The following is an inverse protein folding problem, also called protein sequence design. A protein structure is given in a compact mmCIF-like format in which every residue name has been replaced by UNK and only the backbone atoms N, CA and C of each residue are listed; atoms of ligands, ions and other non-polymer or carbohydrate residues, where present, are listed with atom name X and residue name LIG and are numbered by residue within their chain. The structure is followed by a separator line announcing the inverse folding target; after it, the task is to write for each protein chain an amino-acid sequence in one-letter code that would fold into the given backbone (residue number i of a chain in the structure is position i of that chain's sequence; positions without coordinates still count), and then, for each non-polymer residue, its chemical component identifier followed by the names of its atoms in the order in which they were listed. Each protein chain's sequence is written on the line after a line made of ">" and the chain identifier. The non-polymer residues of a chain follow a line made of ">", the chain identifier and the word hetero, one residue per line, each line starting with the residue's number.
data_IF_029166755390
#
_entry.id   IF_029166755390
#
_cell.length_a   1.000
_cell.length_b   1.000
_cell.length_c   1.000
_cell.angle_alpha   90.00
_cell.angle_beta   90.00
_cell.angle_gamma   90.00
#
_symmetry.space_group_name_H-M   'P 1'
#
loop_
_entity.id
_entity.type
_entity.pdbx_description
1 polymer ?
#
# COMPACT_ATOMS: atom_id res chain seq x y z
N UNK A 1 -32.32 33.33 20.20
CA UNK A 1 -31.80 33.58 18.54
C UNK A 1 -30.96 32.67 18.62
N UNK A 2 -31.86 31.25 18.38
CA UNK A 2 -31.23 29.89 17.97
C UNK A 2 -30.35 30.33 16.47
N UNK A 3 -28.94 29.80 16.49
CA UNK A 3 -28.17 30.44 15.16
C UNK A 3 -28.19 29.38 14.15
N UNK A 4 -29.66 29.65 13.38
CA UNK A 4 -29.74 28.94 12.12
C UNK A 4 -28.84 28.82 10.91
N UNK A 5 -28.07 28.19 10.92
CA UNK A 5 -26.88 28.25 9.29
C UNK A 5 -28.07 28.17 8.15
N UNK A 6 -27.21 29.31 7.43
CA UNK A 6 -27.28 30.29 6.02
C UNK A 6 -27.86 29.24 5.36
N UNK A 7 -27.71 28.44 4.92
CA UNK A 7 -28.32 27.31 3.98
C UNK A 7 -29.54 26.95 4.24
N UNK A 8 -29.89 26.57 5.80
CA UNK A 8 -30.90 26.44 5.89
C UNK A 8 -32.04 27.66 5.76
N UNK A 9 -32.00 28.65 5.99
CA UNK A 9 -32.30 29.94 5.70
C UNK A 9 -32.74 29.94 4.52
N UNK A 10 -31.52 29.61 3.49
CA UNK A 10 -32.07 29.37 2.09
C UNK A 10 -33.03 28.73 1.65
N UNK A 11 -32.84 27.50 2.37
CA UNK A 11 -33.65 26.55 1.73
C UNK A 11 -35.42 26.79 1.99
N UNK A 12 -35.39 27.57 3.32
CA UNK A 12 -37.22 27.61 4.29
C UNK A 12 -37.47 29.44 3.17
N UNK A 13 -36.44 29.74 2.62
CA UNK A 13 -36.74 30.97 2.06
C UNK A 13 -37.95 31.95 0.72
N UNK A 14 -37.92 31.47 -0.59
CA UNK A 14 -38.84 32.10 -1.32
C UNK A 14 -39.23 31.00 -1.91
N UNK A 15 -40.53 30.72 -2.03
CA UNK A 15 -40.97 29.65 -2.50
C UNK A 15 -41.99 28.56 -0.91
N UNK A 16 -41.04 28.18 -0.27
CA UNK A 16 -41.40 27.42 0.78
C UNK A 16 -42.27 28.19 1.54
N UNK A 17 -43.90 27.52 2.10
CA UNK A 17 -44.46 28.45 2.96
C UNK A 17 -44.46 28.22 4.58
N UNK A 18 -43.63 27.37 4.39
CA UNK A 18 -43.23 26.99 6.00
C UNK A 18 -42.29 27.69 6.38
N UNK A 19 -42.50 28.85 7.24
CA UNK A 19 -41.62 29.70 7.82
C UNK A 19 -40.81 29.54 9.46
N UNK A 20 -39.48 28.98 9.45
CA UNK A 20 -38.98 28.96 10.72
C UNK A 20 -38.93 29.58 12.19
N UNK A 21 -39.48 31.10 11.53
CA UNK A 21 -39.74 31.63 12.46
C UNK A 21 -41.09 31.61 13.10
N UNK A 22 -41.89 30.97 12.48
CA UNK A 22 -43.07 30.53 13.02
C UNK A 22 -42.99 28.95 13.80
N UNK A 23 -42.18 28.62 13.17
CA UNK A 23 -41.80 27.10 14.05
C UNK A 23 -41.12 26.89 15.38
N UNK A 24 -39.82 28.33 15.77
CA UNK A 24 -38.48 27.95 16.64
C UNK A 24 -39.26 29.75 17.69
N UNK A 25 -40.08 30.14 17.01
CA UNK A 25 -39.84 31.18 18.05
C UNK A 25 -41.72 31.46 18.26
N UNK A 26 -42.16 31.41 19.69
CA UNK A 26 -43.63 31.65 20.34
C UNK A 26 -44.13 33.57 19.87
N UNK A 27 -44.41 33.59 18.81
CA UNK A 27 -44.75 34.46 17.92
C UNK A 27 -46.35 34.50 18.12
N UNK A 28 -46.85 35.45 18.09
CA UNK A 28 -48.27 35.15 17.55
C UNK A 28 -49.36 34.57 16.36
N UNK A 29 -47.96 34.39 15.53
CA UNK A 29 -48.69 33.59 14.38
C UNK A 29 -47.94 32.12 14.57
N UNK A 30 -47.55 31.26 15.85
CA UNK A 30 -46.81 30.22 15.78
C UNK A 30 -47.70 28.92 15.49
N UNK A 31 -47.40 28.11 14.87
CA UNK A 31 -47.75 27.10 14.27
C UNK A 31 -48.54 25.98 15.56
N UNK A 32 -49.66 25.12 15.41
CA UNK A 32 -50.54 24.54 17.08
C UNK A 32 -49.40 23.43 17.09
N UNK A 33 -49.37 23.25 18.31
CA UNK A 33 -49.08 22.35 18.86
C UNK A 33 -48.23 21.31 18.12
N UNK A 34 -49.64 20.58 17.64
CA UNK A 34 -50.10 19.29 16.69
C UNK A 34 -49.06 19.16 15.75
N UNK A 35 -48.78 20.44 15.25
CA UNK A 35 -47.99 20.49 13.94
C UNK A 35 -46.56 20.89 14.00
N UNK A 36 -45.89 21.60 15.45
CA UNK A 36 -44.98 22.10 15.46
C UNK A 36 -44.03 20.16 16.34
N UNK A 37 -45.37 19.45 16.79
CA UNK A 37 -44.73 18.17 17.34
C UNK A 37 -44.40 17.03 16.61
N UNK A 38 -44.24 17.62 15.13
CA UNK A 38 -44.47 16.70 14.08
C UNK A 38 -43.10 17.71 12.94
N UNK A 39 -42.89 19.28 12.62
CA UNK A 39 -41.98 19.64 12.00
C UNK A 39 -40.85 20.05 12.76
N UNK A 40 -40.92 19.65 14.13
CA UNK A 40 -39.61 20.22 15.20
C UNK A 40 -38.36 18.99 14.73
N UNK A 41 -38.62 17.55 14.86
CA UNK A 41 -37.85 16.45 15.05
C UNK A 41 -37.57 16.66 13.16
N UNK A 42 -38.23 16.86 12.22
CA UNK A 42 -37.54 17.27 10.51
C UNK A 42 -36.67 18.74 10.89
N UNK A 43 -36.84 19.25 11.21
CA UNK A 43 -35.77 20.41 11.28
C UNK A 43 -34.61 20.13 12.60
N UNK A 44 -34.62 19.81 13.67
CA UNK A 44 -33.58 19.20 14.59
C UNK A 44 -32.95 18.39 13.62
N UNK A 45 -33.43 17.44 12.38
CA UNK A 45 -32.34 16.71 11.78
C UNK A 45 -31.10 17.31 10.71
N UNK A 46 -32.02 18.62 10.48
CA UNK A 46 -30.60 19.31 10.33
C UNK A 46 -29.85 20.37 10.98
N UNK A 47 -29.69 20.78 12.20
CA UNK A 47 -28.99 21.38 13.08
C UNK A 47 -28.27 21.12 13.75
N UNK A 48 -28.60 19.40 14.02
CA UNK A 48 -27.66 18.57 15.06
C UNK A 48 -26.40 18.28 14.39
N UNK A 49 -26.43 18.22 13.17
CA UNK A 49 -25.52 17.92 11.72
C UNK A 49 -25.15 16.19 12.25
N UNK A 50 -26.26 15.58 12.52
CA UNK A 50 -26.37 14.48 12.38
C UNK A 50 -26.97 13.77 11.67
N UNK A 51 -27.01 13.00 10.73
CA UNK A 51 -27.23 12.25 9.28
C UNK A 51 -28.34 11.35 9.88
N UNK A 52 -29.06 11.23 9.36
CA UNK A 52 -29.61 11.10 7.93
C UNK A 52 -30.53 12.60 7.71
N UNK A 53 -30.53 13.77 6.86
CA UNK A 53 -31.30 15.14 7.05
C UNK A 53 -32.52 14.80 5.96
N UNK A 54 -34.06 15.06 6.74
CA UNK A 54 -35.14 15.24 5.72
C UNK A 54 -35.70 16.96 6.46
N UNK A 55 -36.12 17.29 5.38
CA UNK A 55 -36.43 18.47 5.42
C UNK A 55 -38.21 18.93 4.44
N UNK A 56 -38.77 19.52 5.37
CA UNK A 56 -39.94 19.52 4.95
C UNK A 56 -39.99 20.92 3.74
N UNK A 57 -41.14 20.48 2.89
CA UNK A 57 -40.96 21.89 1.93
C UNK A 57 -42.86 21.75 1.26
N UNK A 58 -43.59 22.98 1.48
CA UNK A 58 -45.34 23.19 1.08
C UNK A 58 -45.37 24.56 0.11
N UNK A 59 -46.18 24.19 -0.63
CA UNK A 59 -46.64 25.43 -1.82
C UNK A 59 -48.17 25.04 -1.25
N UNK A 60 -48.57 26.14 -1.91
CA UNK A 60 -50.11 25.86 -1.67
C UNK A 60 -51.18 24.60 -2.66
N UNK A 61 -50.28 23.87 -3.03
CA UNK A 61 -50.56 22.68 -3.82
C UNK A 61 -49.88 21.13 -4.00
N UNK A 62 -48.70 21.07 -3.35
CA UNK A 62 -47.98 20.58 -2.55
C UNK A 62 -47.09 20.15 -1.25
N UNK A 63 -46.99 19.02 -0.83
CA UNK A 63 -46.27 18.73 0.17
C UNK A 63 -44.93 17.98 -0.37
N UNK A 64 -43.89 18.31 0.00
CA UNK A 64 -42.57 17.74 -0.52
C UNK A 64 -42.04 17.30 0.22
N UNK A 65 -40.97 16.17 0.81
CA UNK A 65 -40.02 15.69 1.75
C UNK A 65 -38.77 15.43 1.22
N UNK A 66 -37.54 16.93 1.36
CA UNK A 66 -36.55 16.36 1.08
C UNK A 66 -35.77 15.55 1.87
N UNK A 67 -34.76 13.97 1.58
CA UNK A 67 -34.02 13.49 2.48
C UNK A 67 -32.84 13.63 1.87
N UNK A 68 -31.80 13.48 2.65
CA UNK A 68 -30.10 13.72 2.29
C UNK A 68 -29.42 12.68 3.28
N UNK A 69 -27.87 12.18 2.84
CA UNK A 69 -27.15 11.55 3.89
C UNK A 69 -25.93 12.28 3.11
N UNK A 70 -24.73 11.78 4.33
CA UNK A 70 -23.56 12.01 4.11
C UNK A 70 -22.91 11.44 2.76
N UNK A 71 -22.69 10.69 2.43
CA UNK A 71 -22.02 9.97 1.48
C UNK A 71 -23.03 9.44 0.27
N UNK A 72 -22.67 9.12 -1.07
CA UNK A 72 -23.36 8.66 -1.98
C UNK A 72 -24.20 7.54 -1.56
N UNK A 73 -23.64 6.28 -1.25
CA UNK A 73 -23.23 4.98 -0.57
C UNK A 73 -25.24 5.25 0.59
N UNK A 74 -24.68 6.19 1.68
CA UNK A 74 -25.77 5.80 2.41
C UNK A 74 -26.98 7.00 1.71
N UNK A 75 -27.06 7.75 0.99
CA UNK A 75 -28.32 8.16 0.23
C UNK A 75 -28.83 7.12 -0.45
N UNK A 76 -27.96 6.37 -0.88
CA UNK A 76 -28.62 5.15 -1.98
C UNK A 76 -29.44 4.28 -0.94
N UNK A 77 -28.88 3.59 0.34
CA UNK A 77 -29.35 2.94 1.37
C UNK A 77 -30.31 3.89 2.31
N UNK A 78 -30.07 5.22 2.45
CA UNK A 78 -31.54 5.89 2.70
C UNK A 78 -32.53 5.88 1.81
N UNK A 79 -32.49 5.78 0.80
CA UNK A 79 -33.63 5.67 -0.42
C UNK A 79 -34.11 4.06 -0.66
N UNK A 80 -33.62 3.58 -0.68
CA UNK A 80 -34.12 2.40 -0.17
C UNK A 80 -34.75 1.73 1.25
N UNK A 81 -34.15 2.47 2.01
CA UNK A 81 -35.25 2.34 3.44
C UNK A 81 -36.44 3.08 3.61
N UNK A 82 -36.46 4.21 2.70
CA UNK A 82 -37.66 4.97 2.56
C UNK A 82 -38.10 4.37 1.94
N UNK A 83 -37.85 3.53 0.21
CA UNK A 83 -38.63 3.19 -0.42
C UNK A 83 -39.63 1.93 0.05
N UNK A 84 -39.11 1.23 1.08
CA UNK A 84 -39.36 -0.06 1.48
C UNK A 84 -40.35 0.64 3.04
N UNK A 85 -40.35 1.74 3.57
CA UNK A 85 -41.14 2.33 4.77
C UNK A 85 -42.80 2.96 4.44
N UNK A 86 -42.11 3.82 3.00
CA UNK A 86 -43.60 4.99 2.29
C UNK A 86 -44.35 3.67 1.89
N UNK A 87 -43.72 3.02 0.70
CA UNK A 87 -44.92 2.37 -0.12
C UNK A 87 -44.89 3.30 -1.08
N UNK A 88 -46.33 3.55 -1.76
CA UNK A 88 -47.02 3.91 -2.97
C UNK A 88 -48.49 4.68 -2.90
N UNK A 89 -48.85 4.58 -0.90
CA UNK A 89 -50.35 4.48 -0.84
C UNK A 89 -50.74 6.14 -0.73
N UNK A 90 -49.48 6.96 0.04
CA UNK A 90 -49.76 8.00 0.18
C UNK A 90 -48.91 9.21 -0.54
N UNK A 91 -47.71 8.67 -0.97
CA UNK A 91 -46.90 9.03 -2.08
C UNK A 91 -46.47 8.65 -3.04
N UNK A 92 -46.15 9.51 -4.04
CA UNK A 92 -45.29 9.13 -4.75
C UNK A 92 -44.20 8.13 -5.54
N UNK A 93 -44.82 7.05 -5.43
CA UNK A 93 -43.90 6.18 -6.13
C UNK A 93 -42.76 6.64 -6.92
N UNK A 94 -41.59 5.14 -6.83
CA UNK A 94 -40.47 5.44 -7.48
C UNK A 94 -38.88 6.13 -7.13
N UNK A 95 -39.02 6.59 -5.72
CA UNK A 95 -37.78 7.95 -5.22
C UNK A 95 -36.41 7.21 -5.48
N UNK A 96 -36.09 7.86 -6.71
CA UNK A 96 -34.80 7.70 -6.94
C UNK A 96 -33.89 9.31 -6.58
N UNK A 97 -32.01 8.98 -6.31
CA UNK A 97 -31.62 10.11 -5.81
C UNK A 97 -31.22 10.61 -7.01
N UNK A 98 -31.45 12.03 -6.85
CA UNK A 98 -31.60 13.25 -7.28
C UNK A 98 -30.09 14.28 -7.19
N UNK A 99 -29.65 14.47 -8.74
CA UNK A 99 -28.79 15.17 -8.10
C UNK A 99 -28.41 16.79 -9.29
N UNK A 100 -29.78 16.59 -9.60
CA UNK A 100 -29.94 17.96 -10.44
C UNK A 100 -31.28 18.74 -9.91
N UNK A 101 -31.70 19.88 -9.77
CA UNK A 101 -32.65 20.84 -8.62
C UNK A 101 -33.93 20.47 -10.51
N UNK A 102 -34.91 20.32 -9.61
CA UNK A 102 -36.19 20.38 -10.94
C UNK A 102 -36.12 21.67 -10.97
N UNK A 103 -36.86 21.91 -12.24
CA UNK A 103 -37.59 22.81 -12.80
C UNK A 103 -38.82 23.68 -11.93
N UNK A 104 -38.90 24.70 -11.36
CA UNK A 104 -39.74 24.99 -10.75
C UNK A 104 -39.83 25.54 -9.33
N UNK A 105 -40.77 25.63 -8.57
CA UNK A 105 -41.40 26.15 -7.45
C UNK A 105 -39.80 25.70 -6.12
N UNK A 106 -40.01 24.83 -6.43
CA UNK A 106 -38.56 23.99 -5.21
C UNK A 106 -37.34 23.96 -5.59
N UNK A 107 -37.03 24.58 -7.35
CA UNK A 107 -35.57 24.63 -7.47
C UNK A 107 -34.58 25.49 -6.60
N UNK A 108 -35.41 26.33 -6.13
CA UNK A 108 -34.21 27.40 -4.89
C UNK A 108 -33.86 26.63 -3.81
N UNK A 109 -34.96 25.92 -3.07
CA UNK A 109 -34.37 24.63 -2.19
C UNK A 109 -33.89 24.04 -2.40
N UNK A 110 -33.90 23.23 -3.69
CA UNK A 110 -33.03 21.77 -3.80
C UNK A 110 -31.81 22.58 -4.44
N UNK A 111 -31.18 23.48 -4.73
CA UNK A 111 -30.14 23.99 -5.13
C UNK A 111 -29.29 24.06 -3.73
N UNK A 112 -29.99 25.07 -2.75
CA UNK A 112 -29.34 24.98 -1.37
C UNK A 112 -29.15 23.56 -1.01
N UNK A 113 -30.21 22.95 -0.60
CA UNK A 113 -29.90 20.99 -0.34
C UNK A 113 -28.44 20.77 -0.98
N UNK A 114 -28.70 20.87 -2.56
CA UNK A 114 -27.44 20.18 -3.53
C UNK A 114 -25.85 20.90 -2.97
N UNK A 115 -25.99 22.46 -2.78
CA UNK A 115 -25.52 22.78 -2.50
C UNK A 115 -24.36 22.52 -1.10
N UNK A 116 -24.89 21.91 -0.19
CA UNK A 116 -25.01 21.60 1.52
C UNK A 116 -24.48 20.23 1.36
N UNK A 117 -25.21 19.41 0.15
CA UNK A 117 -25.26 17.75 0.48
C UNK A 117 -25.18 17.52 -1.37
N UNK A 118 -23.83 17.52 -1.24
CA UNK A 118 -23.28 16.99 -2.77
C UNK A 118 -23.54 15.62 -3.31
N UNK A 119 -23.87 14.74 -2.47
CA UNK A 119 -24.29 13.01 -2.35
C UNK A 119 -25.65 13.36 -2.94
N UNK A 120 -26.29 14.36 -3.12
CA UNK A 120 -27.67 14.22 -3.56
C UNK A 120 -28.50 14.03 -2.81
N UNK A 121 -29.97 14.32 -3.15
CA UNK A 121 -31.16 14.19 -2.47
C UNK A 121 -32.10 13.11 -3.05
N UNK A 122 -33.10 13.33 -1.50
CA UNK A 122 -34.47 12.04 -2.13
C UNK A 122 -35.64 12.90 -2.39
N UNK A 123 -36.58 13.04 -3.18
CA UNK A 123 -37.97 13.76 -3.65
C UNK A 123 -39.02 12.88 -2.98
N UNK A 124 -39.40 13.35 -2.08
CA UNK A 124 -40.76 12.40 -1.24
C UNK A 124 -41.99 13.46 -1.10
N UNK A 125 -42.78 12.89 -2.37
CA UNK A 125 -43.95 13.82 -3.03
C UNK A 125 -45.24 12.71 -2.21
N UNK A 126 -46.38 13.76 -1.17
CA UNK A 126 -47.31 13.69 -1.15
C UNK A 126 -48.11 13.08 -2.16
N UNK A 127 -49.43 12.28 -2.57
CA UNK A 127 -49.87 11.96 -3.74
C UNK A 127 -51.26 13.30 -3.71
N UNK A 128 -51.38 14.03 -4.58
CA UNK A 128 -52.70 15.03 -4.52
C UNK A 128 -54.12 14.80 -3.91
N UNK A 129 -54.14 13.74 -3.93
CA UNK A 129 -55.54 13.06 -3.53
C UNK A 129 -55.65 13.27 -2.12
N UNK A 130 -54.21 13.25 -1.37
CA UNK A 130 -54.22 12.67 -0.15
C UNK A 130 -53.74 14.26 0.95
N UNK A 131 -53.45 15.27 -0.13
CA UNK A 131 -53.48 16.90 0.61
C UNK A 131 -53.85 17.16 1.63
N UNK A 132 -55.34 17.08 1.54
CA UNK A 132 -56.50 17.50 2.74
C UNK A 132 -56.45 16.34 3.65
N UNK A 133 -55.94 15.00 3.74
CA UNK A 133 -56.27 13.90 4.25
C UNK A 133 -55.22 14.13 5.61
N UNK A 134 -55.82 14.91 6.64
CA UNK A 134 -54.86 14.30 7.72
C UNK A 134 -54.19 13.49 8.12
N UNK A 135 -55.10 12.43 8.61
CA UNK A 135 -54.20 11.29 8.72
C UNK A 135 -53.13 10.46 7.99
N UNK A 136 -53.51 10.75 6.59
CA UNK A 136 -52.76 10.38 5.81
C UNK A 136 -51.23 11.29 5.70
N UNK A 137 -51.21 12.37 6.07
CA UNK A 137 -50.37 13.08 6.07
C UNK A 137 -48.92 12.93 7.51
N UNK A 138 -50.28 12.73 8.54
CA UNK A 138 -49.37 12.17 10.16
C UNK A 138 -49.00 11.09 9.71
N UNK A 139 -49.30 9.78 9.05
CA UNK A 139 -48.70 8.48 8.57
C UNK A 139 -47.34 8.67 7.90
N UNK A 140 -47.37 9.42 6.72
CA UNK A 140 -45.87 10.15 5.99
C UNK A 140 -45.17 10.65 7.38
N UNK A 141 -45.19 11.85 7.83
CA UNK A 141 -44.79 12.12 9.20
C UNK A 141 -44.07 10.98 10.28
N UNK A 142 -44.81 10.24 10.31
CA UNK A 142 -44.82 9.52 11.37
C UNK A 142 -43.29 8.74 11.11
N UNK A 143 -43.94 8.04 9.77
CA UNK A 143 -42.69 7.08 9.23
C UNK A 143 -41.46 7.76 8.69
N UNK A 144 -41.29 9.29 8.64
CA UNK A 144 -39.99 9.86 8.34
C UNK A 144 -39.49 9.63 9.60
N UNK A 145 -39.85 10.56 10.51
CA UNK A 145 -39.63 10.42 12.41
C UNK A 145 -39.09 9.02 12.14
N UNK A 146 -39.57 7.71 11.91
CA UNK A 146 -39.09 6.57 12.35
C UNK A 146 -37.67 6.04 11.77
N UNK A 147 -37.57 6.80 10.60
CA UNK A 147 -36.50 6.55 9.67
C UNK A 147 -35.34 7.57 10.31
N UNK A 148 -35.65 8.42 10.55
CA UNK A 148 -34.21 9.34 11.39
C UNK A 148 -33.94 8.88 12.65
N UNK A 149 -34.55 8.56 13.40
CA UNK A 149 -34.73 7.61 14.32
C UNK A 149 -33.99 6.27 14.50
N UNK A 150 -34.58 5.73 13.36
CA UNK A 150 -33.67 4.00 13.12
C UNK A 150 -31.99 4.60 12.57
N UNK A 151 -31.61 5.27 11.90
CA UNK A 151 -30.54 5.82 11.02
C UNK A 151 -29.62 5.85 12.15
N UNK A 152 -30.04 6.76 13.33
CA UNK A 152 -29.36 7.53 14.53
C UNK A 152 -29.16 6.32 15.45
N UNK A 153 -30.06 5.50 15.64
CA UNK A 153 -29.94 4.66 16.91
C UNK A 153 -28.87 3.43 16.16
N UNK A 154 -28.33 3.39 14.63
CA UNK A 154 -27.78 2.08 14.10
C UNK A 154 -26.25 2.81 14.91
N UNK A 155 -25.99 1.76 15.27
CA UNK A 155 -24.35 1.69 16.21
C UNK A 155 -23.59 1.78 14.46
N UNK A 156 -22.26 2.72 14.91
CA UNK A 156 -21.58 2.94 14.20
C UNK A 156 -20.57 1.86 13.77
N UNK A 157 -21.52 0.63 12.59
CA UNK A 157 -20.90 -0.44 12.47
C UNK A 157 -20.16 -0.06 11.01
N UNK A 158 -18.95 0.94 11.35
CA UNK A 158 -18.08 0.92 10.39
C UNK A 158 -17.65 -0.80 10.02
N UNK A 159 -18.12 -1.43 8.92
CA UNK A 159 -18.13 -2.10 8.30
C UNK A 159 -17.58 -2.15 6.97
N UNK A 160 -16.46 -1.77 6.92
CA UNK A 160 -15.32 -2.25 5.84
C UNK A 160 -15.50 -3.40 5.87
N UNK A 161 -16.15 -3.67 4.68
CA UNK A 161 -16.15 -5.38 4.78
C UNK A 161 -15.02 -5.29 3.97
N UNK A 162 -13.49 -5.57 4.43
CA UNK A 162 -12.55 -6.17 3.88
C UNK A 162 -12.33 -6.87 2.86
N UNK A 163 -11.65 -6.44 1.75
CA UNK A 163 -11.51 -6.80 0.28
C UNK A 163 -11.01 -8.53 0.61
N UNK A 164 -11.27 -9.10 0.08
CA UNK A 164 -11.18 -10.89 0.13
C UNK A 164 -9.60 -10.80 -0.09
N UNK A 165 -9.07 -11.59 0.70
CA UNK A 165 -7.16 -11.26 0.50
C UNK A 165 -6.82 -11.61 -0.70
N UNK A 166 -7.67 -12.95 -1.31
CA UNK A 166 -7.40 -13.19 -3.09
C UNK A 166 -7.41 -12.50 -4.03
N UNK A 167 -8.68 -11.25 -3.33
CA UNK A 167 -8.72 -10.28 -4.56
C UNK A 167 -7.83 -9.37 -5.05
N UNK A 168 -7.10 -8.85 -3.52
CA UNK A 168 -6.50 -8.15 -3.59
C UNK A 168 -4.85 -8.61 -3.88
N UNK A 169 -4.74 -9.67 -3.96
CA UNK A 169 -3.28 -10.31 -4.04
C UNK A 169 -3.55 -10.36 -5.66
N UNK A 170 -4.55 -11.04 -6.43
CA UNK A 170 -4.70 -10.73 -7.53
C UNK A 170 -4.33 -9.64 -8.02
N UNK A 171 -5.17 -8.60 -7.49
CA UNK A 171 -4.97 -6.97 -8.13
C UNK A 171 -3.38 -6.38 -7.92
N UNK A 172 -3.08 -7.01 -7.01
CA UNK A 172 -1.65 -6.51 -6.61
C UNK A 172 -0.64 -7.53 -8.02
N UNK A 173 -0.69 -8.35 -7.85
CA UNK A 173 0.14 -9.13 -9.19
C UNK A 173 0.03 -8.84 -10.63
N UNK A 174 -1.31 -8.23 -10.74
CA UNK A 174 -1.84 -7.48 -11.72
C UNK A 174 -0.99 -6.17 -12.61
N UNK A 175 -1.33 -5.22 -10.63
CA UNK A 175 -0.32 -4.14 -10.78
C UNK A 175 0.89 -3.86 -11.42
N UNK A 176 1.53 -5.19 -10.38
CA UNK A 176 3.09 -5.20 -10.68
C UNK A 176 3.24 -5.51 -12.28
N UNK A 177 2.55 -6.36 -12.80
CA UNK A 177 2.87 -6.98 -14.05
C UNK A 177 3.25 -5.44 -15.35
N UNK A 178 1.54 -4.60 -14.95
CA UNK A 178 1.92 -3.73 -15.50
C UNK A 178 2.66 -2.44 -15.55
N UNK A 179 3.52 -2.50 -14.58
CA UNK A 179 4.56 -1.74 -13.66
C UNK A 179 3.75 -0.36 -13.25
N UNK A 180 2.56 -0.39 -12.75
CA UNK A 180 2.10 0.44 -11.46
C UNK A 180 2.31 0.75 -10.66
N UNK A 181 2.92 1.19 -9.93
CA UNK A 181 3.91 1.62 -8.73
C UNK A 181 2.83 2.39 -7.78
N UNK A 182 2.24 3.34 -7.97
CA UNK A 182 1.04 3.68 -6.69
C UNK A 182 0.24 2.68 -6.59
N UNK A 183 -0.57 2.08 -7.92
CA UNK A 183 -1.04 1.27 -7.42
C UNK A 183 -1.15 -0.17 -6.68
N UNK A 184 0.05 -0.77 -7.21
CA UNK A 184 0.81 -1.71 -6.47
C UNK A 184 1.05 -1.25 -4.93
N UNK A 185 1.70 -0.15 -4.75
CA UNK A 185 2.26 -0.33 -3.15
C UNK A 185 1.00 0.77 -2.30
N UNK A 186 -0.38 1.00 -2.92
CA UNK A 186 -1.29 0.76 -2.39
C UNK A 186 -1.84 -0.22 -1.82
N UNK A 187 -2.12 -1.35 -2.93
CA UNK A 187 -2.64 -2.93 -3.04
C UNK A 187 -1.56 -3.52 -1.38
N UNK A 188 -0.16 -3.33 -1.70
CA UNK A 188 1.03 -3.89 -0.78
C UNK A 188 0.33 -3.25 0.44
N UNK A 189 -0.26 -2.14 0.66
CA UNK A 189 -0.03 -1.65 2.08
C UNK A 189 -1.87 -2.12 2.86
N UNK A 190 -2.20 -2.27 1.47
CA UNK A 190 -3.81 -3.13 1.96
C UNK A 190 -3.67 -4.23 2.61
N UNK A 191 -2.78 -5.41 1.87
CA UNK A 191 -2.20 -6.54 2.11
C UNK A 191 -1.69 -6.70 3.64
N UNK A 192 -0.57 -5.93 4.21
CA UNK A 192 -0.20 -5.70 5.19
C UNK A 192 -1.56 -5.29 6.14
N UNK A 193 -2.10 -4.63 6.37
CA UNK A 193 -3.36 -3.53 7.19
C UNK A 193 -4.58 -4.69 7.26
N UNK A 194 -4.67 -6.22 6.11
CA UNK A 194 -5.03 -7.33 6.37
C UNK A 194 -4.59 -8.65 7.47
N UNK A 195 -3.42 -8.19 7.97
CA UNK A 195 -3.07 -8.73 9.10
C UNK A 195 -3.10 -10.61 9.28
N UNK A 196 -3.17 -10.91 7.74
CA UNK A 196 -3.14 -12.34 7.87
C UNK A 196 -2.04 -13.13 7.34
N UNK A 197 -0.95 -12.31 7.03
CA UNK A 197 0.33 -12.38 6.36
C UNK A 197 1.39 -12.62 6.89
N UNK A 198 1.58 -14.18 7.34
CA UNK A 198 3.16 -14.33 7.99
C UNK A 198 3.97 -12.99 7.93
N UNK A 199 5.16 -12.52 8.49
CA UNK A 199 6.42 -11.41 8.07
C UNK A 199 7.25 -12.30 6.97
N UNK A 200 7.57 -13.40 6.91
CA UNK A 200 8.16 -13.90 5.31
C UNK A 200 7.41 -13.76 4.45
N UNK A 201 6.27 -13.92 4.38
CA UNK A 201 4.79 -14.07 2.84
C UNK A 201 5.37 -12.56 2.88
N UNK A 202 5.17 -11.62 3.44
CA UNK A 202 4.99 -10.19 3.23
C UNK A 202 5.98 -9.39 2.58
N UNK A 203 7.52 -9.74 3.30
CA UNK A 203 8.85 -9.72 2.80
C UNK A 203 8.96 -10.06 1.39
N UNK A 204 8.34 -11.17 1.11
CA UNK A 204 8.61 -12.04 -0.23
C UNK A 204 7.77 -11.02 -1.30
N UNK A 205 6.72 -10.85 -0.74
CA UNK A 205 6.07 -9.80 -1.75
C UNK A 205 6.66 -8.68 -2.14
N UNK A 206 7.39 -8.06 -1.00
CA UNK A 206 8.36 -6.78 -1.05
C UNK A 206 9.65 -6.97 -1.90
N UNK A 207 9.83 -8.16 -2.26
CA UNK A 207 11.22 -8.34 -2.76
C UNK A 207 10.54 -8.82 -4.59
N UNK A 208 9.24 -9.27 -4.47
CA UNK A 208 8.32 -9.54 -5.68
C UNK A 208 7.87 -8.08 -6.28
N UNK A 209 7.66 -7.42 -5.70
CA UNK A 209 7.19 -5.94 -5.94
C UNK A 209 8.24 -5.04 -6.47
N UNK A 210 9.50 -4.85 -5.70
CA UNK A 210 10.66 -4.27 -6.18
C UNK A 210 11.20 -4.86 -7.30
N UNK A 211 11.28 -6.41 -7.71
CA UNK A 211 11.89 -6.55 -8.83
C UNK A 211 10.72 -6.46 -10.07
N UNK A 212 9.84 -6.41 -9.98
CA UNK A 212 8.82 -6.36 -10.89
C UNK A 212 8.80 -4.78 -11.57
N UNK A 213 8.95 -4.11 -10.44
CA UNK A 213 9.44 -2.06 -10.82
C UNK A 213 10.64 -2.17 -11.34
N UNK A 214 11.28 -2.81 -10.83
CA UNK A 214 12.61 -3.34 -11.52
C UNK A 214 13.79 -1.60 -10.98
N UNK A 215 13.37 -1.99 -9.21
CA UNK A 215 13.94 -1.18 -8.01
C UNK A 215 14.78 -2.23 -8.01
N UNK A 216 16.16 -2.59 -8.72
CA UNK A 216 17.10 -3.33 -8.29
C UNK A 216 18.00 -2.86 -7.27
N UNK A 217 18.01 -1.56 -6.74
CA UNK A 217 19.15 -1.16 -5.84
C UNK A 217 18.29 -1.89 -4.58
N UNK A 218 16.69 -1.23 -4.42
CA UNK A 218 15.92 -1.31 -3.17
C UNK A 218 15.88 -3.08 -2.94
N UNK A 219 15.92 -3.85 -4.38
CA UNK A 219 15.53 -5.24 -4.10
C UNK A 219 16.86 -5.65 -2.86
N UNK A 220 18.18 -5.44 -3.72
CA UNK A 220 19.47 -6.06 -3.35
C UNK A 220 19.91 -5.20 -1.92
N UNK A 221 19.53 -4.39 -1.65
CA UNK A 221 19.63 -3.48 -0.50
C UNK A 221 18.92 -4.00 0.65
N UNK A 222 17.60 -4.70 0.54
CA UNK A 222 16.32 -4.94 1.53
C UNK A 222 16.88 -5.76 2.88
N UNK A 223 16.99 -4.85 3.86
CA UNK A 223 17.28 -5.29 5.36
C UNK A 223 16.99 -6.89 5.58
N UNK A 224 16.11 -7.24 5.17
CA UNK A 224 15.71 -8.85 5.69
C UNK A 224 16.28 -9.58 4.52
N UNK A 225 16.89 -9.60 3.02
CA UNK A 225 17.10 -10.55 2.14
C UNK A 225 18.34 -11.19 3.00
N UNK A 226 19.19 -10.79 3.61
CA UNK A 226 20.34 -11.43 3.96
C UNK A 226 19.54 -13.22 4.89
N UNK A 227 18.74 -12.86 5.60
CA UNK A 227 18.06 -13.47 6.58
C UNK A 227 16.97 -14.54 5.36
N UNK A 228 16.41 -14.14 4.39
CA UNK A 228 15.58 -14.83 3.48
C UNK A 228 16.81 -16.00 2.48
N UNK A 229 18.00 -15.72 2.19
CA UNK A 229 18.76 -16.33 1.44
C UNK A 229 19.78 -17.29 2.02
N UNK A 230 19.67 -17.17 3.51
CA UNK A 230 19.82 -18.24 4.31
C UNK A 230 19.14 -19.41 4.24
N UNK A 231 17.82 -19.37 3.82
CA UNK A 231 17.13 -20.74 3.82
C UNK A 231 17.43 -21.38 2.36
N UNK A 232 16.07 -22.01 2.13
CA UNK A 232 15.72 -22.30 0.79
C UNK A 232 15.25 -21.35 -0.25
N UNK A 233 16.04 -20.63 -1.26
CA UNK A 233 15.53 -19.44 -2.01
C UNK A 233 14.03 -20.13 -2.78
N UNK A 234 12.84 -19.68 -2.84
CA UNK A 234 12.27 -19.78 -3.77
C UNK A 234 12.83 -19.43 -5.57
N UNK A 235 12.86 -20.17 -6.52
CA UNK A 235 13.15 -20.15 -7.80
C UNK A 235 12.46 -18.95 -8.43
N UNK A 236 11.40 -18.02 -7.70
CA UNK A 236 11.28 -17.39 -8.67
C UNK A 236 12.36 -15.66 -8.28
N UNK A 237 12.25 -16.03 -6.75
CA UNK A 237 13.04 -15.20 -6.33
C UNK A 237 14.62 -15.24 -6.87
N UNK A 238 14.95 -16.78 -6.97
CA UNK A 238 16.93 -16.89 -7.00
C UNK A 238 16.50 -16.09 -8.77
N UNK A 239 15.77 -16.18 -9.36
CA UNK A 239 15.89 -15.60 -10.71
C UNK A 239 15.76 -13.93 -10.98
N UNK A 240 14.85 -13.43 -10.12
CA UNK A 240 14.64 -11.87 -9.84
C UNK A 240 16.25 -11.32 -9.22
N UNK A 241 17.16 -11.84 -8.55
CA UNK A 241 17.92 -11.36 -7.78
C UNK A 241 19.35 -11.66 -8.54
N UNK A 242 19.46 -12.98 -9.35
CA UNK A 242 19.74 -13.01 -10.16
C UNK A 242 20.28 -12.21 -11.44
N UNK A 243 18.59 -11.59 -12.44
CA UNK A 243 18.84 -10.93 -13.14
C UNK A 243 18.96 -9.26 -12.25
N UNK A 244 18.99 -9.09 -11.01
CA UNK A 244 19.04 -7.75 -10.06
C UNK A 244 20.54 -7.46 -10.37
N UNK A 245 21.57 -8.68 -9.87
CA UNK A 245 23.27 -8.84 -10.22
C UNK A 245 23.37 -8.37 -11.69
N UNK A 246 22.37 -9.28 -12.41
CA UNK A 246 22.97 -8.68 -14.11
C UNK A 246 22.89 -7.73 -14.50
N UNK A 247 21.94 -6.33 -14.15
CA UNK A 247 21.68 -5.72 -14.43
C UNK A 247 22.19 -4.37 -14.06
N UNK A 248 22.58 -4.62 -12.59
CA UNK A 248 23.31 -3.51 -11.61
C UNK A 248 24.65 -3.40 -11.50
N UNK A 249 24.97 -5.02 -11.24
CA UNK A 249 27.03 -5.45 -11.24
C UNK A 249 27.72 -6.32 -12.60
N UNK A 250 26.79 -7.09 -12.71
CA UNK A 250 26.92 -7.77 -14.32
C UNK A 250 26.80 -7.01 -15.75
N UNK A 251 26.96 -5.98 -15.79
CA UNK A 251 27.29 -5.52 -17.01
C UNK A 251 27.82 -6.17 -18.37
N UNK A 252 27.20 -6.95 -19.38
CA UNK A 252 28.51 -7.13 -20.18
C UNK A 252 29.11 -6.38 -21.32
N UNK A 253 30.54 -6.66 -21.08
CA UNK A 253 31.52 -6.18 -22.30
C UNK A 253 31.51 -6.84 -23.66
N UNK A 254 31.97 -6.26 -24.66
CA UNK A 254 31.89 -6.86 -25.95
C UNK A 254 32.37 -8.20 -26.38
N UNK A 255 32.77 -9.24 -25.13
CA UNK A 255 32.81 -10.60 -24.94
C UNK A 255 32.40 -11.00 -24.00
N UNK A 256 30.92 -10.21 -23.18
CA UNK A 256 29.77 -10.90 -22.59
C UNK A 256 30.28 -11.28 -21.37
N UNK A 257 31.27 -10.66 -20.40
CA UNK A 257 31.65 -10.93 -19.08
C UNK A 257 31.57 -9.76 -18.75
N UNK A 258 31.47 -9.41 -17.20
CA UNK A 258 31.25 -8.44 -16.74
C UNK A 258 32.52 -7.37 -16.88
N UNK A 259 31.72 -5.64 -17.44
CA UNK A 259 32.82 -4.82 -17.62
C UNK A 259 33.39 -4.74 -16.28
N UNK A 260 33.00 -4.91 -15.08
CA UNK A 260 34.12 -4.15 -13.59
C UNK A 260 34.84 -5.31 -13.52
N UNK A 261 35.46 -5.24 -12.81
CA UNK A 261 36.63 -5.84 -12.33
C UNK A 261 36.12 -6.80 -11.84
N UNK A 262 36.59 -8.05 -11.27
CA UNK A 262 36.96 -9.29 -10.01
C UNK A 262 36.93 -8.80 -9.01
N UNK A 263 37.66 -8.12 -8.91
CA UNK A 263 38.40 -7.22 -7.26
C UNK A 263 36.96 -6.59 -6.73
N UNK A 264 36.48 -5.94 -7.68
CA UNK A 264 35.38 -4.63 -7.48
C UNK A 264 33.85 -6.00 -6.92
N UNK A 265 33.65 -6.54 -7.76
CA UNK A 265 32.05 -7.70 -7.26
C UNK A 265 32.58 -8.11 -6.86
N UNK A 266 33.69 -8.99 -6.53
CA UNK A 266 33.69 -10.10 -4.84
C UNK A 266 33.17 -10.09 -3.52
N UNK A 267 33.21 -8.39 -2.99
CA UNK A 267 32.21 -7.84 -2.27
C UNK A 267 31.00 -7.84 -1.80
N UNK A 268 30.42 -7.42 -3.46
CA UNK A 268 28.69 -7.46 -3.55
C UNK A 268 28.42 -8.90 -3.36
N UNK A 269 29.89 -10.13 -4.37
CA UNK A 269 28.85 -11.49 -4.25
C UNK A 269 28.97 -11.96 -2.83
N UNK A 270 29.73 -11.89 -2.28
CA UNK A 270 29.95 -12.24 -0.76
C UNK A 270 28.71 -12.00 0.05
N UNK A 271 27.89 -10.62 -0.14
CA UNK A 271 26.97 -10.52 0.73
C UNK A 271 26.03 -11.18 0.95
N UNK A 272 25.63 -11.47 -0.54
CA UNK A 272 25.23 -12.61 -0.47
C UNK A 272 25.31 -13.52 -1.01
N UNK A 273 26.30 -14.90 -0.31
CA UNK A 273 26.93 -15.40 -0.38
C UNK A 273 25.81 -17.08 -0.61
N UNK A 274 25.01 -16.80 0.19
CA UNK A 274 23.85 -18.35 -0.60
C UNK A 274 22.97 -18.12 -1.12
N UNK A 275 23.53 -17.51 -2.26
CA UNK A 275 22.59 -17.25 -3.46
C UNK A 275 23.48 -17.89 -4.53
N UNK A 276 24.98 -18.08 -4.00
CA UNK A 276 25.55 -18.22 -5.59
C UNK A 276 26.74 -19.77 -4.86
N UNK A 277 25.75 -20.25 -3.46
CA UNK A 277 26.33 -21.21 -3.01
C UNK A 277 25.35 -22.31 -3.27
N UNK A 278 23.83 -22.09 -3.00
CA UNK A 278 23.24 -22.53 -3.68
C UNK A 278 22.91 -23.15 -5.19
N UNK A 279 23.14 -24.68 -5.59
CA UNK A 279 22.80 -24.49 -7.34
C UNK A 279 21.39 -24.01 -7.51
N UNK A 280 20.96 -23.07 -8.84
CA UNK A 280 19.57 -23.24 -8.47
C UNK A 280 18.61 -24.19 -9.08
N UNK A 281 17.33 -23.90 -9.25
CA UNK A 281 16.85 -24.88 -9.67
C UNK A 281 16.05 -24.19 -10.92
N UNK A 282 16.83 -24.46 -12.09
CA UNK A 282 16.68 -23.39 -13.45
C UNK A 282 16.28 -24.85 -14.41
N UNK A 283 15.66 -24.10 -15.49
CA UNK A 283 15.89 -24.81 -16.55
C UNK A 283 17.47 -24.42 -17.80
N UNK A 284 17.50 -26.22 -18.25
CA UNK A 284 18.32 -26.44 -18.85
C UNK A 284 18.18 -25.87 -20.20
N UNK A 285 17.08 -24.95 -20.51
CA UNK A 285 16.98 -24.49 -21.50
C UNK A 285 17.61 -22.85 -22.44
N UNK A 286 17.69 -22.61 -23.04
CA UNK A 286 18.26 -21.10 -23.44
C UNK A 286 17.29 -19.67 -22.82
N UNK A 287 16.23 -20.25 -22.20
CA UNK A 287 15.48 -19.35 -21.76
C UNK A 287 16.12 -18.44 -20.66
N UNK A 288 16.65 -19.96 -19.42
CA UNK A 288 17.54 -19.56 -18.36
C UNK A 288 18.98 -19.32 -17.99
N UNK A 289 19.80 -19.62 -19.47
CA UNK A 289 21.15 -19.51 -19.77
C UNK A 289 21.72 -17.73 -19.58
N UNK A 290 20.60 -16.88 -19.46
CA UNK A 290 21.31 -15.37 -18.67
C UNK A 290 21.44 -15.68 -17.43
N UNK A 291 20.73 -15.97 -16.55
CA UNK A 291 20.63 -16.88 -15.32
C UNK A 291 21.87 -17.53 -14.63
N UNK A 292 21.93 -18.33 -15.58
CA UNK A 292 22.96 -19.29 -14.84
C UNK A 292 24.38 -19.54 -15.48
N UNK A 293 24.48 -17.79 -16.29
CA UNK A 293 25.95 -17.05 -16.49
C UNK A 293 26.09 -16.63 -15.14
N UNK A 294 24.89 -15.15 -14.92
CA UNK A 294 24.89 -14.26 -13.78
C UNK A 294 24.85 -15.33 -12.39
N UNK A 295 24.87 -16.72 -12.08
CA UNK A 295 25.23 -17.76 -11.18
C UNK A 295 26.76 -18.24 -11.28
N UNK A 296 26.95 -18.58 -12.45
CA UNK A 296 28.31 -19.01 -12.64
C UNK A 296 29.78 -17.64 -12.22
N UNK A 297 28.90 -16.61 -12.82
CA UNK A 297 29.94 -15.08 -12.41
C UNK A 297 30.03 -14.96 -11.10
N UNK A 298 28.93 -14.82 -10.36
CA UNK A 298 29.10 -15.32 -8.72
C UNK A 298 29.81 -16.63 -8.39
N UNK A 299 29.98 -17.86 -8.36
CA UNK A 299 30.30 -18.71 -7.73
C UNK A 299 31.62 -18.78 -8.32
N UNK A 300 32.56 -18.49 -9.64
CA UNK A 300 33.50 -18.42 -9.57
C UNK A 300 34.39 -16.63 -8.87
N UNK A 301 33.84 -15.51 -8.68
CA UNK A 301 33.71 -14.14 -7.91
C UNK A 301 34.20 -15.14 -6.19
N UNK A 302 32.91 -15.73 -5.57
CA UNK A 302 33.54 -16.34 -4.59
C UNK A 302 34.30 -17.43 -4.27
N UNK A 303 34.97 -17.92 -5.21
CA UNK A 303 35.92 -18.61 -5.29
C UNK A 303 35.36 -20.67 -5.12
N UNK A 304 34.18 -20.69 -5.10
CA UNK A 304 33.97 -22.05 -5.23
C UNK A 304 33.62 -23.12 -5.98
N UNK A 305 34.58 -23.38 -7.14
CA UNK A 305 34.70 -23.36 -8.50
C UNK A 305 34.12 -24.63 -8.81
N UNK A 306 34.26 -25.95 -7.85
CA UNK A 306 33.23 -26.71 -7.75
C UNK A 306 32.12 -26.83 -7.61
N UNK A 307 31.19 -25.83 -7.80
CA UNK A 307 29.70 -25.97 -8.13
C UNK A 307 29.34 -25.26 -9.52
N UNK A 308 30.71 -25.08 -10.78
CA UNK A 308 30.31 -25.06 -11.61
C UNK A 308 30.22 -26.35 -12.71
N UNK A 309 30.16 -27.35 -12.17
CA UNK A 309 30.23 -28.67 -12.89
C UNK A 309 28.26 -28.70 -12.51
N UNK A 310 27.26 -28.01 -12.25
CA UNK A 310 26.02 -27.93 -12.25
C UNK A 310 25.58 -27.40 -13.61
N UNK A 311 26.50 -26.26 -14.39
CA UNK A 311 26.05 -25.85 -15.58
C UNK A 311 25.84 -26.68 -16.45
N UNK A 312 24.65 -25.89 -17.03
CA UNK A 312 24.21 -26.70 -18.72
C UNK A 312 25.41 -27.19 -19.27
N UNK A 313 25.78 -28.07 -19.98
CA UNK A 313 26.51 -28.64 -20.85
C UNK A 313 27.18 -27.98 -21.58
N UNK A 314 25.94 -26.97 -22.77
CA UNK A 314 26.63 -25.93 -23.45
C UNK A 314 27.46 -25.09 -22.87
N UNK A 315 26.91 -24.75 -21.42
CA UNK A 315 27.78 -23.45 -21.14
C UNK A 315 29.28 -23.74 -20.70
N UNK A 316 29.39 -25.38 -20.12
CA UNK A 316 30.77 -25.53 -20.40
C UNK A 316 31.66 -25.47 -21.45
N UNK A 317 31.32 -25.17 -22.75
CA UNK A 317 32.36 -24.79 -23.73
C UNK A 317 33.27 -23.72 -23.63
N UNK A 318 33.76 -23.07 -24.74
CA UNK A 318 34.30 -22.02 -24.20
C UNK A 318 34.26 -20.54 -23.73
N UNK A 319 32.76 -20.65 -23.52
CA UNK A 319 32.25 -19.35 -22.31
C UNK A 319 32.84 -19.60 -20.77
N UNK A 320 32.65 -21.29 -20.33
CA UNK A 320 33.54 -21.11 -18.81
C UNK A 320 34.79 -21.07 -19.00
N UNK A 321 36.13 -21.36 -19.58
CA UNK A 321 37.21 -21.14 -19.89
C UNK A 321 37.53 -19.55 -20.35
N UNK A 322 36.55 -18.73 -21.09
CA UNK A 322 36.72 -17.14 -20.75
C UNK A 322 36.36 -16.35 -19.73
N UNK A 323 35.40 -17.45 -18.84
CA UNK A 323 35.29 -17.09 -17.48
C UNK A 323 36.11 -17.22 -16.49
N UNK A 324 37.53 -18.32 -16.78
CA UNK A 324 38.34 -18.27 -15.92
C UNK A 324 39.49 -17.90 -16.12
N UNK A 325 39.77 -17.66 -17.69
CA UNK A 325 40.54 -16.39 -18.19
C UNK A 325 39.88 -14.90 -17.36
N UNK A 326 38.99 -14.27 -17.66
CA UNK A 326 38.28 -13.38 -17.12
C UNK A 326 38.64 -12.85 -15.59
N UNK A 327 38.18 -13.88 -14.90
CA UNK A 327 38.75 -14.02 -13.57
C UNK A 327 39.86 -13.81 -12.85
N UNK A 328 40.51 -14.61 -13.26
CA UNK A 328 41.97 -14.59 -13.19
C UNK A 328 43.06 -13.42 -13.76
N UNK A 329 42.33 -12.41 -14.18
CA UNK A 329 43.27 -11.33 -14.69
C UNK A 329 43.80 -10.77 -13.70
N UNK A 330 45.16 -10.96 -13.90
CA UNK A 330 45.94 -9.73 -12.52
C UNK A 330 45.81 -8.14 -12.89
N UNK A 331 45.70 -7.66 -11.87
CA UNK A 331 44.98 -6.31 -11.99
C UNK A 331 47.02 -4.91 -12.15
N UNK A 332 46.83 -4.76 -13.46
CA UNK A 332 47.57 -3.43 -13.42
C UNK A 332 46.91 -2.35 -12.53
N UNK A 333 46.89 -1.59 -11.44
CA UNK A 333 47.12 -0.75 -10.96
C UNK A 333 47.96 0.61 -11.21
N UNK A 334 47.41 1.80 -11.68
CA UNK A 334 47.89 2.56 -12.12
C UNK A 334 47.99 3.11 -10.48
N UNK A 335 48.85 2.63 -9.89
CA UNK A 335 49.48 3.51 -8.33
C UNK A 335 49.36 4.52 -8.16
N UNK A 336 48.29 4.72 -7.48
CA UNK A 336 48.48 6.09 -6.76
C UNK A 336 49.94 5.98 -5.40
N UNK A 337 50.39 6.80 -5.73
CA UNK A 337 52.13 6.87 -5.22
C UNK A 337 51.90 6.11 -4.07
N UNK A 338 52.84 5.06 -3.83
CA UNK A 338 53.17 4.35 -2.75
C UNK A 338 53.53 5.14 -1.63
N UNK A 339 52.37 4.76 -1.06
CA UNK A 339 52.95 5.03 0.77
C UNK A 339 53.08 3.40 1.36
N UNK A 340 54.11 3.44 1.50
CA UNK A 340 54.85 2.48 2.42
C UNK A 340 54.50 2.18 3.49
N UNK A 341 53.00 1.39 3.46
CA UNK A 341 52.69 1.05 5.20
C UNK A 341 53.96 0.30 5.34
N UNK A 342 54.75 0.08 6.66
CA UNK A 342 55.76 -0.57 7.24
C UNK A 342 54.91 -1.70 7.74
N UNK A 343 54.91 -2.96 7.32
CA UNK A 343 55.08 -4.17 8.30
C UNK A 343 55.60 -4.20 9.99
N UNK A 344 54.55 -3.46 10.80
CA UNK A 344 54.62 -3.47 12.18
C UNK A 344 53.74 -4.29 12.38
N UNK A 345 53.99 -5.55 13.49
CA UNK A 345 53.47 -6.17 14.43
C UNK A 345 52.12 -5.70 14.98
N UNK A 346 50.93 -6.20 14.93
CA UNK A 346 49.68 -5.77 15.80
C UNK A 346 50.50 -5.41 17.12
N UNK A 347 50.32 -4.04 17.48
CA UNK A 347 50.24 -4.23 19.46
C UNK A 347 48.68 -3.69 19.98
N UNK A 348 48.08 -3.34 19.02
CA UNK A 348 46.62 -3.25 19.57
C UNK A 348 45.52 -3.79 18.77
N UNK A 349 44.23 -3.82 19.19
CA UNK A 349 42.72 -4.67 18.61
C UNK A 349 42.80 -3.85 17.79
N UNK A 350 42.52 -2.11 17.64
CA UNK A 350 42.39 -1.85 16.47
C UNK A 350 43.04 -1.95 15.14
N UNK A 351 44.65 -2.03 15.47
CA UNK A 351 45.49 -2.79 14.23
C UNK A 351 45.26 -4.22 14.01
N UNK A 352 44.99 -4.99 14.95
CA UNK A 352 44.68 -6.41 14.64
C UNK A 352 43.73 -6.12 13.76
N UNK A 353 42.33 -5.95 13.92
CA UNK A 353 41.36 -5.64 13.32
C UNK A 353 41.46 -5.07 12.09
N UNK A 354 42.27 -4.43 11.60
CA UNK A 354 42.69 -3.53 10.21
C UNK A 354 43.54 -4.52 9.31
N UNK A 355 44.73 -5.36 10.74
CA UNK A 355 45.49 -5.85 10.20
C UNK A 355 44.53 -7.57 9.17
N UNK A 356 43.90 -8.20 9.77
CA UNK A 356 42.86 -8.63 9.48
C UNK A 356 41.69 -8.61 8.41
N UNK A 357 41.55 -7.47 8.14
CA UNK A 357 40.77 -6.42 7.15
C UNK A 357 41.63 -6.50 6.03
N UNK A 358 42.95 -6.30 5.94
CA UNK A 358 43.53 -5.98 5.08
C UNK A 358 43.91 -7.91 4.20
N UNK A 359 43.85 -8.82 5.57
CA UNK A 359 44.46 -9.71 4.83
C UNK A 359 43.06 -11.02 4.07
N UNK A 360 41.73 -10.41 4.48
CA UNK A 360 40.63 -10.66 3.14
C UNK A 360 40.55 -10.00 2.11
N UNK A 361 42.06 -9.27 1.83
CA UNK A 361 42.20 -8.71 0.60
C UNK A 361 43.34 -9.57 0.15
N UNK A 362 43.84 -10.21 0.55
CA UNK A 362 45.10 -10.62 0.37
C UNK A 362 45.08 -11.61 -0.20
N UNK A 363 46.59 -11.78 -1.50
CA UNK A 363 46.76 -12.98 -2.30
C UNK A 363 47.26 -14.32 -1.42
N UNK A 364 47.05 -15.51 -2.58
CA UNK A 364 47.34 -16.73 -1.57
C UNK A 364 49.00 -16.88 -1.00
N UNK A 365 49.79 -15.78 -1.75
CA UNK A 365 50.87 -15.69 -1.13
C UNK A 365 51.45 -15.23 -0.21
N UNK A 366 50.61 -14.07 0.42
CA UNK A 366 50.32 -13.30 1.24
C UNK A 366 49.95 -13.52 2.53
N UNK A 367 48.79 -14.47 2.25
CA UNK A 367 48.02 -15.00 3.18
C UNK A 367 49.13 -16.03 4.53
N UNK A 368 50.23 -16.84 3.80
CA UNK A 368 51.10 -17.24 4.56
C UNK A 368 51.81 -16.08 5.54
N UNK A 369 52.17 -15.26 5.11
CA UNK A 369 52.87 -13.89 5.85
C UNK A 369 51.82 -13.88 7.09
N UNK A 370 50.49 -13.59 6.73
CA UNK A 370 49.88 -13.13 7.86
C UNK A 370 49.33 -14.01 8.95
N UNK A 371 49.21 -15.50 8.50
CA UNK A 371 49.32 -16.98 9.17
C UNK A 371 50.40 -16.82 9.96
N UNK A 372 51.79 -16.52 9.61
CA UNK A 372 52.64 -16.44 10.77
C UNK A 372 53.07 -15.18 11.45
N UNK A 373 52.45 -14.35 11.26
CA UNK A 373 52.62 -13.19 12.08
C UNK A 373 51.10 -13.12 12.88
N UNK A 374 50.00 -13.81 12.91
CA UNK A 374 49.25 -13.52 13.39
C UNK A 374 49.74 -15.39 14.87
N UNK A 375 50.63 -16.16 13.93
CA UNK A 375 51.01 -17.40 15.38
C UNK A 375 51.76 -16.45 15.97
N UNK A 376 52.60 -15.24 16.11
CA UNK A 376 53.66 -14.45 16.40
C UNK A 376 52.99 -13.44 17.48
N UNK A 377 52.00 -13.32 17.57
CA UNK A 377 51.17 -12.54 18.39
C UNK A 377 51.24 -12.54 19.82
N UNK A 378 51.31 -11.71 20.61
CA UNK A 378 50.57 -11.65 22.01
C UNK A 378 49.52 -12.51 22.58
N UNK A 379 49.52 -13.22 23.34
CA UNK A 379 48.53 -14.24 23.70
C UNK A 379 47.71 -13.91 24.30
N UNK A 380 48.39 -12.26 25.58
CA UNK A 380 46.86 -11.83 25.95
C UNK A 380 46.01 -10.50 25.16
N UNK A 381 46.07 -10.20 23.90
CA UNK A 381 46.31 -9.76 22.76
C UNK A 381 44.96 -10.50 22.39
N UNK A 382 45.05 -11.81 22.09
CA UNK A 382 44.21 -12.94 21.37
C UNK A 382 42.92 -13.37 22.14
N UNK A 383 43.08 -13.22 23.30
CA UNK A 383 42.14 -13.40 24.52
C UNK A 383 41.39 -12.03 24.00
N UNK A 384 41.80 -11.02 24.32
CA UNK A 384 40.76 -9.22 24.34
C UNK A 384 40.10 -9.38 23.20
N UNK A 385 40.52 -10.06 21.98
CA UNK A 385 39.59 -10.60 20.83
C UNK A 385 39.16 -11.47 20.78
N UNK A 386 38.99 -12.45 21.09
CA UNK A 386 38.20 -13.44 21.73
C UNK A 386 37.44 -12.98 22.67
N UNK A 387 37.33 -12.44 23.41
CA UNK A 387 36.35 -11.31 24.18
C UNK A 387 35.11 -10.86 23.49
N UNK A 388 35.25 -10.40 22.38
CA UNK A 388 34.83 -9.03 21.40
C UNK A 388 33.53 -10.43 20.81
N UNK A 389 32.44 -10.30 20.77
CA UNK A 389 30.91 -11.30 20.65
C UNK A 389 30.99 -11.58 18.89
N UNK A 390 31.71 -10.77 18.41
CA UNK A 390 31.39 -11.16 16.90
C UNK A 390 32.73 -12.61 16.15
N UNK A 391 33.91 -12.58 17.22
CA UNK A 391 34.71 -13.55 17.00
C UNK A 391 34.87 -14.81 17.70
N UNK A 392 33.71 -15.07 18.50
CA UNK A 392 33.55 -16.41 19.15
C UNK A 392 32.64 -17.38 17.76
N UNK A 393 32.18 -16.85 17.06
CA UNK A 393 31.40 -17.04 15.91
C UNK A 393 32.57 -17.86 14.67
N UNK A 394 33.32 -17.17 14.54
CA UNK A 394 34.10 -17.41 13.37
C UNK A 394 35.30 -18.88 13.45
#
# INVERSE_FOLDING_TARGET
>A
MTNVPQWLRDFFGNGNLLKLDRLLDNVENAYPADLKAVLLPLYESATDAQWPLILPWCDAHRWVFFAAADTARTTQELSNVLNARLGSADVIADRKVTFVPAQGATSLSETALLTHCPAGFIRIELLPTKLKDKPAKERVFAALKDVIVLFRDRPSIVRTVKRPFGRILSDFILANSQKDEATSDALLQELKNNGTLSRRNLMLLELQQAGKLEKWDTLLNHDSLADLVRGRIPTTLMRMLLKAYQQRYFTPDSHGYPQASPADLRPQCLALNPLFTQIPFLSQDETDFAAWKTWATGVMLIGEVDLLNALPERLKTDWLNGLHTWASRPFNLVSPSATTATTSVPDTLQQLAAYLQTSLTATQEEIIGYAQTLHTLDQQLIEEAMAVPLLKTL
#
